data_IF_990654329130
#
_entry.id   IF_990654329130
#
_cell.length_a   1.000
_cell.length_b   1.000
_cell.length_c   1.000
_cell.angle_alpha   90.00
_cell.angle_beta   90.00
_cell.angle_gamma   90.00
#
_symmetry.space_group_name_H-M   'P 1'
#
loop_
_entity.id
_entity.type
_entity.pdbx_description
1 polymer ?
#
# COMPACT_ATOMS: atom_id res chain seq x y z
N UNK A 1 2.47 -17.22 15.83
CA UNK A 1 2.01 -15.57 15.39
C UNK A 1 1.91 -15.92 14.08
N UNK A 2 1.59 -15.47 13.04
CA UNK A 2 1.16 -14.89 11.83
C UNK A 2 2.16 -13.29 11.73
N UNK A 3 2.94 -13.54 11.11
CA UNK A 3 4.20 -12.38 11.21
C UNK A 3 2.99 -11.33 10.39
N UNK A 4 1.90 -11.35 10.26
CA UNK A 4 1.15 -10.60 9.55
C UNK A 4 1.27 -10.06 7.87
N UNK A 5 1.36 -8.92 7.83
CA UNK A 5 2.70 -8.52 6.98
C UNK A 5 3.57 -7.33 7.11
N UNK A 6 4.27 -7.51 7.81
CA UNK A 6 5.32 -7.24 7.99
C UNK A 6 6.79 -7.92 7.04
N UNK A 7 6.80 -8.98 6.57
CA UNK A 7 7.68 -9.53 5.53
C UNK A 7 7.97 -8.54 4.49
N UNK A 8 6.66 -7.75 4.10
CA UNK A 8 6.52 -6.75 3.16
C UNK A 8 7.71 -5.37 3.65
N UNK A 9 7.42 -5.12 4.66
CA UNK A 9 8.56 -4.18 4.77
C UNK A 9 9.70 -4.29 4.84
N UNK A 10 10.17 -5.86 5.92
CA UNK A 10 11.46 -6.66 5.55
C UNK A 10 11.85 -6.57 3.81
N UNK A 11 11.16 -6.69 2.83
CA UNK A 11 11.62 -6.91 1.76
C UNK A 11 11.53 -5.52 0.69
N UNK A 12 10.99 -4.44 1.37
CA UNK A 12 10.98 -3.02 1.08
C UNK A 12 12.15 -1.99 0.00
N UNK A 13 12.87 -2.96 0.16
CA UNK A 13 14.36 -2.26 -0.64
C UNK A 13 15.00 -3.09 -1.19
N UNK A 14 14.29 -4.61 -1.46
CA UNK A 14 14.62 -5.23 -2.29
C UNK A 14 13.66 -5.17 -4.15
N UNK A 15 14.91 -5.34 -4.89
CA UNK A 15 14.22 -5.43 -6.72
C UNK A 15 12.91 -5.63 -6.66
N UNK A 16 11.89 -5.33 -7.66
CA UNK A 16 10.77 -5.66 -7.97
C UNK A 16 10.97 -7.03 -8.62
N UNK A 17 12.27 -6.98 -9.79
CA UNK A 17 12.13 -7.98 -10.55
C UNK A 17 13.28 -9.28 -9.80
N UNK A 18 12.71 -9.21 -8.61
CA UNK A 18 12.92 -11.16 -8.07
C UNK A 18 12.91 -11.86 -8.77
N UNK A 19 13.78 -13.16 -8.64
CA UNK A 19 13.77 -14.60 -9.59
C UNK A 19 12.16 -15.39 -9.25
N UNK A 20 11.38 -14.42 -8.73
CA UNK A 20 10.16 -15.26 -8.08
C UNK A 20 8.62 -14.95 -9.20
N UNK A 21 7.87 -15.97 -9.32
CA UNK A 21 6.79 -15.52 -10.15
C UNK A 21 5.75 -14.85 -10.15
N UNK A 22 5.85 -14.41 -8.48
CA UNK A 22 5.00 -13.35 -7.59
C UNK A 22 5.58 -11.88 -7.83
N UNK A 23 5.27 -11.14 -6.38
CA UNK A 23 6.19 -10.30 -5.71
C UNK A 23 6.76 -10.59 -4.41
N UNK A 24 7.91 -9.81 -4.56
CA UNK A 24 8.70 -9.72 -3.25
C UNK A 24 8.96 -8.50 -2.32
N UNK A 25 9.89 -7.62 -3.57
CA UNK A 25 10.15 -6.58 -3.43
C UNK A 25 9.52 -4.91 -3.54
N UNK A 26 9.62 -3.78 -3.24
CA UNK A 26 8.56 -2.84 -3.64
C UNK A 26 7.22 -3.16 -3.70
N UNK A 27 7.31 -3.46 -2.71
CA UNK A 27 5.59 -3.29 -2.83
C UNK A 27 4.87 -2.69 -1.96
N UNK A 28 3.67 -1.46 -2.46
CA UNK A 28 2.82 -0.75 -2.03
C UNK A 28 1.92 -1.75 -2.04
N UNK A 29 1.08 -1.17 -0.61
CA UNK A 29 -0.43 -1.87 -0.07
C UNK A 29 -1.17 -0.94 -0.29
N UNK A 30 -2.69 -1.31 -0.35
CA UNK A 30 -3.73 -0.42 -0.29
C UNK A 30 -4.58 -1.58 0.47
N UNK A 31 -5.15 -0.85 1.14
CA UNK A 31 -6.00 -1.71 2.27
C UNK A 31 -7.49 -0.90 2.83
N UNK A 32 -8.95 -1.29 2.25
CA UNK A 32 -10.11 -1.02 2.00
C UNK A 32 -11.50 -1.88 3.00
N UNK A 33 -11.95 -1.72 3.51
CA UNK A 33 -12.90 -1.86 4.02
C UNK A 33 -14.44 -0.98 3.86
N UNK A 34 -15.64 -1.59 3.84
CA UNK A 34 -16.58 -0.86 3.53
C UNK A 34 -17.14 -0.56 2.41
N UNK A 35 -16.33 -1.28 1.63
CA UNK A 35 -16.44 -1.18 -0.08
C UNK A 35 -16.49 -3.08 -0.60
N UNK A 36 -17.08 -2.91 -1.52
CA UNK A 36 -17.06 -4.53 -2.32
C UNK A 36 -16.01 -4.64 -3.22
N UNK A 37 -15.19 -5.78 -3.23
CA UNK A 37 -13.80 -6.14 -3.82
C UNK A 37 -13.81 -5.62 -5.22
N UNK A 38 -14.96 -6.05 -6.35
CA UNK A 38 -14.70 -5.45 -7.11
C UNK A 38 -15.52 -4.19 -7.77
N UNK A 39 -16.32 -3.74 -6.80
CA UNK A 39 -16.09 -1.93 -7.04
C UNK A 39 -14.65 -1.55 -6.95
N UNK A 40 -14.23 -1.38 -5.48
CA UNK A 40 -13.08 -0.78 -5.14
C UNK A 40 -11.83 -1.08 -6.31
N UNK A 41 -11.57 -2.26 -6.94
CA UNK A 41 -10.44 -2.39 -8.04
C UNK A 41 -11.26 -1.68 -9.79
N UNK A 42 -12.28 -1.70 -9.78
CA UNK A 42 -13.21 -1.21 -10.55
C UNK A 42 -12.90 0.56 -10.54
N UNK A 43 -12.91 1.13 -8.84
CA UNK A 43 -12.79 2.57 -9.22
C UNK A 43 -10.70 2.86 -9.43
N UNK A 44 -10.03 2.15 -9.14
CA UNK A 44 -8.86 1.74 -8.99
C UNK A 44 -8.52 1.65 -10.88
N UNK A 45 -9.56 1.63 -11.17
CA UNK A 45 -9.43 1.45 -12.94
C UNK A 45 -9.05 0.23 -13.83
N UNK A 46 -9.65 -0.81 -13.11
CA UNK A 46 -9.88 -2.34 -13.32
C UNK A 46 -11.04 -2.83 -14.55
N UNK A 47 -10.47 -3.34 -15.36
CA UNK A 47 -11.62 -3.79 -16.39
C UNK A 47 -12.50 -4.78 -15.92
N UNK A 48 -13.99 -4.65 -15.53
CA UNK A 48 -14.93 -5.60 -15.26
C UNK A 48 -14.53 -6.56 -15.76
N UNK A 49 -14.51 -7.16 -17.40
CA UNK A 49 -14.49 -7.76 -17.68
C UNK A 49 -13.39 -8.29 -18.03
N UNK A 50 -12.02 -8.45 -17.36
CA UNK A 50 -10.93 -8.84 -16.66
C UNK A 50 -10.83 -9.22 -15.57
N UNK A 51 -11.58 -8.81 -14.12
CA UNK A 51 -11.86 -9.28 -13.28
C UNK A 51 -12.52 -10.56 -13.36
N UNK A 52 -13.50 -10.38 -14.35
CA UNK A 52 -14.50 -11.78 -14.02
C UNK A 52 -13.51 -13.23 -15.30
N UNK A 53 -11.98 -12.87 -15.49
CA UNK A 53 -11.72 -14.00 -15.72
C UNK A 53 -10.83 -14.82 -14.65
N UNK A 54 -10.49 -14.02 -13.72
CA UNK A 54 -10.07 -14.38 -12.48
C UNK A 54 -8.58 -15.11 -12.54
N UNK A 55 -8.00 -14.22 -13.60
CA UNK A 55 -6.12 -14.93 -14.03
C UNK A 55 -5.68 -15.12 -12.70
N UNK A 56 -4.51 -15.04 -12.48
CA UNK A 56 -3.54 -15.69 -11.46
C UNK A 56 -2.48 -14.52 -11.96
N UNK A 57 -2.08 -13.63 -10.45
CA UNK A 57 -0.77 -12.92 -11.65
C UNK A 57 0.46 -14.00 -11.76
N UNK A 58 0.77 -15.00 -11.62
CA UNK A 58 2.18 -15.80 -12.00
C UNK A 58 1.53 -15.81 -13.58
N UNK A 59 0.58 -15.79 -14.07
CA UNK A 59 0.28 -16.31 -15.74
C UNK A 59 0.30 -14.75 -16.15
N UNK A 60 0.39 -13.84 -15.52
CA UNK A 60 0.47 -12.44 -16.10
C UNK A 60 1.28 -11.98 -17.50
N UNK A 61 2.26 -13.03 -17.94
CA UNK A 61 3.11 -12.66 -19.15
C UNK A 61 2.44 -13.58 -20.37
N UNK A 62 1.49 -14.36 -20.33
CA UNK A 62 0.78 -14.56 -21.00
C UNK A 62 -0.72 -13.85 -21.57
N UNK A 63 -0.76 -13.43 -20.71
CA UNK A 63 -2.45 -12.18 -21.24
C UNK A 63 -2.37 -11.17 -22.52
N UNK A 64 -3.21 -11.30 -23.39
CA UNK A 64 -3.28 -10.46 -23.65
C UNK A 64 -3.67 -8.98 -23.69
N UNK A 65 -2.64 -8.03 -23.32
CA UNK A 65 -3.33 -6.87 -22.91
C UNK A 65 -4.27 -6.02 -23.84
N UNK A 66 -5.51 -5.80 -23.61
CA UNK A 66 -6.29 -5.05 -23.99
C UNK A 66 -6.08 -4.02 -24.76
N UNK A 67 -5.85 -4.03 -26.36
CA UNK A 67 -6.11 -3.25 -27.43
C UNK A 67 -6.49 -1.85 -26.71
N UNK A 68 -7.57 -1.72 -26.50
CA UNK A 68 -8.36 -0.89 -26.09
C UNK A 68 -8.76 -0.18 -25.08
N UNK A 69 -8.00 1.12 -25.15
CA UNK A 69 -8.24 1.77 -23.26
C UNK A 69 -7.12 1.97 -23.05
N UNK A 70 -6.04 1.16 -22.90
CA UNK A 70 -4.83 1.85 -22.15
C UNK A 70 -4.22 2.53 -22.97
N UNK A 71 -4.03 3.82 -23.05
CA UNK A 71 -3.11 4.47 -23.97
C UNK A 71 -1.76 5.02 -22.74
N UNK A 72 -1.47 4.74 -21.91
CA UNK A 72 -1.05 4.64 -20.32
C UNK A 72 -0.21 3.25 -20.05
N UNK A 73 0.82 3.36 -19.22
CA UNK A 73 1.33 2.19 -18.99
C UNK A 73 0.65 1.37 -17.35
N UNK A 74 0.44 0.08 -18.22
CA UNK A 74 -0.03 -0.46 -17.00
C UNK A 74 0.44 -1.53 -15.81
N UNK A 75 -0.08 -1.56 -15.01
CA UNK A 75 0.18 -1.91 -13.91
C UNK A 75 -0.30 -3.68 -13.37
N UNK A 76 0.58 -4.63 -13.07
CA UNK A 76 -0.09 -5.77 -12.95
C UNK A 76 -0.09 -5.57 -11.22
N UNK A 77 -1.18 -6.09 -10.62
CA UNK A 77 -1.71 -6.02 -8.91
C UNK A 77 -2.20 -7.25 -8.58
N UNK A 78 -1.75 -7.50 -7.14
CA UNK A 78 -2.58 -8.69 -6.79
C UNK A 78 -3.40 -8.63 -5.66
N UNK A 79 -4.49 -9.05 -5.79
CA UNK A 79 -5.51 -8.73 -4.77
C UNK A 79 -6.05 -9.81 -3.56
N UNK A 80 -6.26 -9.67 -2.93
CA UNK A 80 -7.60 -10.47 -2.02
C UNK A 80 -8.48 -9.91 -1.19
N UNK A 81 -9.08 -11.22 -0.04
CA UNK A 81 -9.57 -10.64 1.59
C UNK A 81 -8.80 -10.88 2.50
N UNK A 82 -9.09 -10.56 3.74
CA UNK A 82 -8.76 -10.71 5.29
C UNK A 82 -9.71 -9.94 5.93
N UNK A 83 -10.75 -10.79 6.96
CA UNK A 83 -11.55 -10.25 7.57
C UNK A 83 -12.23 -9.52 6.78
N UNK A 84 -12.51 -8.07 7.21
CA UNK A 84 -13.01 -7.11 6.84
C UNK A 84 -12.82 -6.06 5.64
N UNK A 85 -11.00 -6.49 5.72
CA UNK A 85 -10.47 -5.78 4.56
C UNK A 85 -10.04 -6.09 3.51
N UNK A 86 -10.55 -6.11 2.37
CA UNK A 86 -9.94 -6.27 0.76
C UNK A 86 -8.34 -5.20 1.05
N UNK A 87 -7.38 -6.04 -0.07
CA UNK A 87 -6.26 -5.74 0.05
C UNK A 87 -5.78 -5.43 -1.80
N UNK A 88 -4.61 -4.72 -1.92
CA UNK A 88 -3.93 -4.56 -3.09
C UNK A 88 -2.49 -4.38 -3.29
N UNK A 89 -1.85 -5.21 -3.92
CA UNK A 89 -0.59 -5.18 -3.53
C UNK A 89 -0.05 -5.04 -4.95
N UNK A 90 1.17 -3.93 -5.23
CA UNK A 90 1.42 -3.46 -6.23
C UNK A 90 3.46 -3.38 -6.48
N UNK A 91 3.90 -4.05 -7.20
CA UNK A 91 5.68 -4.19 -7.07
C UNK A 91 5.79 -3.02 -7.98
N UNK A 92 5.78 -1.69 -8.76
CA UNK A 92 5.98 -1.15 -9.65
C UNK A 92 6.55 0.31 -9.27
N UNK A 93 6.37 0.43 -7.52
CA UNK A 93 7.29 1.20 -6.73
C UNK A 93 6.00 2.90 -6.21
N UNK A 94 4.93 2.16 -6.15
CA UNK A 94 3.65 3.31 -6.01
C UNK A 94 2.28 2.74 -6.08
N UNK A 95 1.86 3.24 -4.95
CA UNK A 95 0.58 2.42 -5.21
C UNK A 95 -0.62 3.06 -5.95
N UNK A 96 -1.37 2.77 -6.85
CA UNK A 96 -2.43 2.79 -8.09
C UNK A 96 -3.44 3.84 -7.29
N UNK A 97 -4.11 3.56 -6.04
CA UNK A 97 -4.60 4.71 -5.11
C UNK A 97 -3.86 5.86 -5.04
N UNK A 98 -2.57 6.00 -4.55
CA UNK A 98 -1.54 7.00 -4.24
C UNK A 98 -1.66 8.57 -5.61
N UNK A 99 -1.35 7.52 -6.51
CA UNK A 99 -1.20 8.43 -8.05
C UNK A 99 -2.85 8.52 -8.31
N UNK A 100 -4.08 8.48 -8.28
CA UNK A 100 -5.33 9.43 -8.47
C UNK A 100 -6.47 9.49 -7.37
N UNK A 101 -5.86 9.06 -6.19
CA UNK A 101 -7.15 9.87 -5.43
C UNK A 101 -7.45 11.45 -5.36
N UNK A 102 -6.65 12.24 -5.79
CA UNK A 102 -6.46 13.34 -5.79
C UNK A 102 -7.48 13.87 -7.46
N UNK A 103 -7.17 13.26 -8.56
CA UNK A 103 -7.49 13.77 -9.76
C UNK A 103 -8.06 12.85 -10.00
N UNK A 104 -8.89 11.07 -9.98
CA UNK A 104 -9.33 10.65 -10.51
C UNK A 104 -10.79 10.54 -9.68
N UNK A 105 -11.96 11.13 -9.96
CA UNK A 105 -13.17 11.72 -8.93
C UNK A 105 -13.29 9.58 -8.63
N UNK A 106 -13.46 8.83 -9.51
CA UNK A 106 -13.63 7.39 -8.95
C UNK A 106 -12.92 6.78 -7.37
N UNK A 107 -11.81 7.11 -7.43
CA UNK A 107 -10.69 6.46 -6.62
C UNK A 107 -11.48 8.07 -4.82
N UNK A 108 -11.71 8.79 -5.32
CA UNK A 108 -12.18 9.71 -3.89
C UNK A 108 -13.17 8.43 -2.77
N UNK A 109 -12.66 8.35 -1.61
CA UNK A 109 -13.20 7.69 -0.61
C UNK A 109 -14.91 8.07 -0.44
N UNK A 110 -15.84 6.97 -0.10
CA UNK A 110 -17.07 7.37 -0.20
C UNK A 110 -17.08 7.07 1.49
N UNK A 111 -18.22 7.54 2.10
CA UNK A 111 -18.36 8.03 3.18
C UNK A 111 -18.85 6.10 3.79
N UNK A 112 -18.12 6.09 4.96
CA UNK A 112 -18.07 4.53 5.52
C UNK A 112 -17.05 3.51 4.67
N UNK A 113 -16.65 4.12 3.86
CA UNK A 113 -14.69 3.57 3.48
C UNK A 113 -14.00 3.84 4.00
N UNK A 114 -13.40 2.87 4.99
CA UNK A 114 -11.84 2.88 5.09
C UNK A 114 -10.67 2.47 4.56
N UNK A 115 -9.82 3.26 4.20
CA UNK A 115 -9.08 3.09 3.11
C UNK A 115 -7.50 3.34 3.80
N UNK A 116 -6.49 2.11 3.74
CA UNK A 116 -4.97 2.78 4.19
C UNK A 116 -4.22 2.32 2.83
N UNK A 117 -3.52 3.36 2.96
CA UNK A 117 -2.23 2.97 1.61
C UNK A 117 -0.93 3.16 2.40
N UNK A 118 -0.21 2.68 1.68
CA UNK A 118 1.27 2.07 2.32
C UNK A 118 1.85 2.52 0.56
N UNK A 119 2.42 3.38 -0.05
CA UNK A 119 2.70 4.07 -0.77
C UNK A 119 4.52 3.61 -0.55
N UNK A 120 5.26 2.76 -1.39
CA UNK A 120 6.53 2.85 -1.21
C UNK A 120 7.44 3.71 -2.33
N UNK A 121 6.63 4.94 -3.09
CA UNK A 121 6.83 6.43 -3.76
C UNK A 121 8.35 5.90 -4.32
N UNK A 122 9.14 4.87 -4.78
CA UNK A 122 10.53 4.92 -5.15
C UNK A 122 10.65 5.62 -5.83
N UNK A 123 10.17 6.35 -6.86
CA UNK A 123 10.76 7.06 -7.75
C UNK A 123 10.00 8.90 -7.78
N UNK A 124 9.50 9.04 -6.83
CA UNK A 124 9.41 10.25 -6.37
C UNK A 124 9.05 10.56 -4.42
N UNK A 125 10.20 9.88 -4.05
CA UNK A 125 10.61 10.31 -2.63
C UNK A 125 9.40 11.54 -2.30
N UNK A 126 9.34 11.43 -0.93
CA UNK A 126 9.10 10.51 0.35
C UNK A 126 8.16 8.98 0.29
N UNK A 127 8.30 8.22 1.06
CA UNK A 127 7.32 6.66 1.44
C UNK A 127 6.19 7.59 2.02
N UNK A 128 5.08 7.11 1.94
CA UNK A 128 3.70 7.90 1.94
C UNK A 128 2.85 6.81 3.10
N UNK A 129 2.03 6.93 4.28
CA UNK A 129 1.06 6.24 4.47
C UNK A 129 -0.45 7.44 3.97
N UNK A 130 -1.32 6.98 3.76
CA UNK A 130 -2.60 7.95 3.68
C UNK A 130 -3.21 7.30 4.03
N UNK A 131 -4.40 8.07 4.62
CA UNK A 131 -5.49 7.18 5.30
C UNK A 131 -7.03 7.98 5.23
N UNK A 132 -7.73 7.24 4.54
CA UNK A 132 -9.19 7.88 4.95
C UNK A 132 -10.27 7.30 6.10
N UNK A 133 -10.29 7.85 6.58
CA UNK A 133 -11.35 7.04 7.84
C UNK A 133 -12.63 6.86 7.93
N UNK A 134 -13.19 7.28 6.48
CA UNK A 134 -14.75 6.91 6.54
C UNK A 134 -15.82 7.82 6.52
N UNK A 135 -15.69 8.84 7.79
CA UNK A 135 -16.29 9.50 8.58
C UNK A 135 -16.05 11.09 8.05
N UNK A 136 -15.03 11.48 7.32
CA UNK A 136 -14.90 12.84 6.44
C UNK A 136 -14.18 12.78 5.13
N UNK A 137 -14.75 13.07 3.78
CA UNK A 137 -14.46 12.38 2.76
C UNK A 137 -12.98 13.64 2.84
N UNK A 138 -11.94 13.24 3.31
CA UNK A 138 -10.52 13.72 3.74
C UNK A 138 -9.81 12.47 3.65
N UNK A 139 -8.71 12.39 2.66
CA UNK A 139 -7.67 11.26 3.19
C UNK A 139 -6.72 12.45 3.51
N UNK A 140 -6.03 11.79 4.76
CA UNK A 140 -4.70 12.58 5.51
C UNK A 140 -3.51 11.88 4.66
N UNK A 141 -2.48 12.26 5.21
CA UNK A 141 -1.10 12.06 4.91
C UNK A 141 0.14 11.82 5.31
N UNK A 142 0.77 11.07 5.76
CA UNK A 142 2.21 11.39 6.49
C UNK A 142 3.17 10.48 6.12
N UNK A 143 4.46 11.20 5.96
CA UNK A 143 5.57 10.22 5.95
C UNK A 143 5.94 8.93 6.72
N UNK A 144 6.47 8.34 5.84
CA UNK A 144 6.73 6.94 7.18
C UNK A 144 7.76 7.46 7.64
N UNK A 145 7.64 7.46 9.17
CA UNK A 145 8.67 7.61 10.15
C UNK A 145 7.97 9.02 11.25
N UNK A 146 6.38 9.27 10.54
CA UNK A 146 5.91 10.54 10.85
C UNK A 146 4.48 9.97 11.89
N UNK A 147 4.20 10.93 12.97
CA UNK A 147 3.00 10.62 13.92
C UNK A 147 2.14 10.53 12.71
N UNK A 148 0.72 9.62 12.65
CA UNK A 148 -0.50 9.65 12.31
C UNK A 148 -1.34 10.45 13.49
N UNK A 149 -1.32 11.52 13.93
CA UNK A 149 -2.38 12.41 14.82
C UNK A 149 -3.96 12.10 14.41
N UNK A 150 -4.03 12.38 13.31
CA UNK A 150 -5.38 12.37 12.66
C UNK A 150 -6.35 11.29 13.03
N UNK A 151 -5.38 10.10 13.66
CA UNK A 151 -6.05 8.95 13.93
C UNK A 151 -5.52 8.31 14.98
N UNK A 152 -6.16 8.63 16.33
CA UNK A 152 -5.00 7.80 17.82
C UNK A 152 -4.66 6.24 17.80
N UNK A 153 -5.83 5.64 16.90
CA UNK A 153 -5.56 3.85 16.53
C UNK A 153 -4.23 3.97 16.01
N UNK A 154 -4.29 4.48 15.04
CA UNK A 154 -3.56 3.92 13.84
C UNK A 154 -2.05 4.53 14.58
N UNK A 155 -2.44 5.80 14.77
CA UNK A 155 -0.77 6.27 15.24
C UNK A 155 -0.35 5.40 16.41
N UNK A 156 -1.19 5.45 17.56
CA UNK A 156 -0.99 4.02 18.58
C UNK A 156 -0.22 2.71 17.95
N UNK A 157 -0.66 2.34 17.00
CA UNK A 157 -0.27 1.01 16.77
C UNK A 157 1.11 1.11 15.53
N UNK A 158 1.32 2.28 15.15
CA UNK A 158 2.75 3.03 14.53
C UNK A 158 3.59 2.92 15.55
N UNK A 159 3.68 3.63 16.31
CA UNK A 159 4.13 4.01 17.79
C UNK A 159 5.10 2.91 18.56
N UNK A 160 3.51 1.61 18.74
CA UNK A 160 3.94 0.23 19.32
C UNK A 160 4.79 -0.42 18.30
N UNK A 161 5.01 -0.24 16.88
CA UNK A 161 5.68 -1.06 15.81
C UNK A 161 6.80 -0.22 16.05
N UNK A 162 7.25 0.77 16.39
CA UNK A 162 8.28 1.55 16.28
C UNK A 162 8.48 2.49 15.01
N UNK A 163 7.24 3.02 14.61
CA UNK A 163 7.09 3.31 12.82
C UNK A 163 7.12 4.84 12.96
N UNK A 164 7.24 5.41 14.52
CA UNK A 164 7.07 6.75 14.46
C UNK A 164 8.31 7.26 15.42
N UNK A 165 9.59 8.06 14.32
CA UNK A 165 10.81 8.22 15.39
C UNK A 165 10.48 9.96 15.93
N UNK A 166 11.63 9.82 16.67
CA UNK A 166 11.38 11.23 17.75
C UNK A 166 11.85 12.00 16.98
N UNK A 167 10.84 13.74 17.08
CA UNK A 167 11.57 14.40 16.46
C UNK A 167 11.55 15.79 17.01
N UNK A 168 12.92 16.87 17.03
CA UNK A 168 12.84 18.28 17.38
C UNK A 168 11.61 18.88 17.19
N UNK A 169 10.76 18.27 16.98
CA UNK A 169 9.15 19.71 16.52
C UNK A 169 8.38 18.92 17.67
N UNK A 170 8.17 17.76 17.97
CA UNK A 170 7.30 17.10 18.76
C UNK A 170 8.02 17.32 20.21
N UNK A 171 9.04 16.82 20.12
CA UNK A 171 9.66 15.99 21.58
C UNK A 171 10.79 17.22 21.44
N UNK A 172 10.94 18.30 22.84
CA UNK A 172 11.48 19.80 22.99
C UNK A 172 13.14 18.70 23.67
N UNK A 173 12.68 17.63 23.95
CA UNK A 173 14.28 17.02 24.74
C UNK A 173 14.94 16.54 23.55
N UNK A 174 14.92 16.50 21.81
CA UNK A 174 15.19 16.52 20.92
C UNK A 174 15.97 17.36 20.11
N UNK A 175 17.28 17.08 19.69
CA UNK A 175 17.64 18.34 18.78
C UNK A 175 17.74 18.10 17.07
N UNK A 176 17.63 18.56 16.11
CA UNK A 176 17.52 18.37 14.96
C UNK A 176 18.98 17.18 14.42
N UNK A 177 19.69 18.00 15.03
CA UNK A 177 21.23 16.50 14.85
C UNK A 177 21.01 15.14 15.59
N UNK A 178 20.24 14.82 16.57
CA UNK A 178 19.77 13.56 16.89
C UNK A 178 18.76 13.08 16.04
N UNK A 179 17.80 13.87 15.61
CA UNK A 179 16.54 13.15 14.96
C UNK A 179 17.35 12.81 13.16
N UNK A 180 18.45 13.67 13.08
CA UNK A 180 19.08 13.27 11.45
C UNK A 180 20.32 12.08 11.85
N UNK A 181 20.32 11.99 13.14
CA UNK A 181 21.62 10.96 12.93
C UNK A 181 20.78 9.46 13.25
N UNK A 182 19.38 9.94 14.48
CA UNK A 182 18.46 8.56 14.16
C UNK A 182 17.80 8.02 12.71
N UNK A 183 17.30 9.20 11.84
CA UNK A 183 17.03 8.80 10.59
C UNK A 183 18.43 8.25 9.96
N UNK A 184 18.96 8.71 9.82
CA UNK A 184 20.39 7.83 9.35
C UNK A 184 20.65 6.06 9.90
N UNK A 185 20.87 6.40 11.20
CA UNK A 185 20.97 4.70 11.84
C UNK A 185 19.51 3.93 11.29
N UNK A 186 18.45 4.63 11.39
CA UNK A 186 17.22 3.30 11.66
C UNK A 186 16.28 3.48 10.21
N UNK A 187 16.22 4.27 9.43
CA UNK A 187 15.37 4.65 8.05
C UNK A 187 15.23 3.66 7.57
N UNK A 188 16.37 2.70 6.95
CA UNK A 188 16.14 1.02 6.37
C UNK A 188 14.99 0.27 6.89
N UNK A 189 15.35 0.40 8.62
CA UNK A 189 13.71 -0.42 9.02
C UNK A 189 12.27 0.05 9.13
N UNK A 190 11.85 1.70 8.91
CA UNK A 190 11.26 2.43 8.55
C UNK A 190 9.85 1.67 7.83
N UNK A 191 9.95 0.87 6.55
CA UNK A 191 9.12 0.11 5.78
C UNK A 191 8.48 -0.93 6.90
N UNK A 192 9.70 -1.78 7.12
CA UNK A 192 9.55 -3.07 8.31
C UNK A 192 8.35 -2.89 9.92
N UNK A 193 8.65 -1.26 10.15
CA UNK A 193 7.77 -1.15 11.12
C UNK A 193 6.54 -0.21 10.92
N UNK A 194 6.44 0.06 9.77
CA UNK A 194 4.83 0.83 9.17
C UNK A 194 4.68 -0.34 8.77
N UNK A 195 4.71 -1.49 7.80
CA UNK A 195 4.19 -2.37 7.48
C UNK A 195 3.73 -3.52 8.86
N UNK A 196 4.13 -3.38 9.96
CA UNK A 196 3.72 -4.21 11.11
C UNK A 196 3.08 -3.50 11.84
N UNK A 197 2.86 -1.93 11.98
CA UNK A 197 2.05 -1.04 12.79
C UNK A 197 0.45 -1.72 11.87
N UNK A 198 0.45 -1.01 10.60
CA UNK A 198 -0.45 -1.06 9.78
C UNK A 198 -1.56 -2.47 9.23
N UNK A 199 -0.45 -3.32 9.53
CA UNK A 199 -0.79 -4.86 9.31
C UNK A 199 -1.16 -5.04 11.03
N UNK A 200 -1.58 -4.74 12.33
CA UNK A 200 -2.15 -4.74 13.30
C UNK A 200 -3.16 -3.99 13.55
N UNK A 201 -2.95 -2.90 12.94
CA UNK A 201 -3.88 -1.78 12.52
C UNK A 201 -5.74 -2.57 12.28
N UNK A 202 -5.21 -2.63 10.62
CA UNK A 202 -5.95 -3.17 9.89
C UNK A 202 -6.48 -4.93 10.36
N UNK A 203 -5.57 -5.90 11.33
CA UNK A 203 -5.39 -7.28 11.14
C UNK A 203 -5.13 -7.94 10.34
N UNK A 204 -4.44 -7.31 9.17
CA UNK A 204 -3.89 -7.80 8.15
C UNK A 204 -3.20 -9.03 8.53
N UNK A 205 -3.44 -10.17 7.74
CA UNK A 205 -2.33 -11.35 7.39
C UNK A 205 -2.47 -12.05 5.72
N UNK A 206 -1.28 -11.61 5.15
CA UNK A 206 -0.87 -12.06 3.75
C UNK A 206 0.09 -12.75 3.81
N UNK A 207 -0.37 -14.25 3.46
CA UNK A 207 0.67 -15.45 2.70
C UNK A 207 1.67 -14.74 1.73
N UNK A 208 3.18 -15.00 2.53
CA UNK A 208 4.08 -13.84 1.80
C UNK A 208 4.37 -15.62 0.59
N UNK A 209 4.43 -16.95 0.84
CA UNK A 209 4.57 -17.63 -0.06
C UNK A 209 3.31 -17.44 -1.40
N UNK A 210 2.39 -17.00 -0.96
CA UNK A 210 0.99 -17.53 -1.78
C UNK A 210 1.60 -15.94 -2.87
N UNK A 211 1.72 -14.67 -1.99
CA UNK A 211 2.13 -13.84 -3.04
C UNK A 211 3.29 -14.01 -3.75
N UNK A 212 4.36 -14.45 -3.49
CA UNK A 212 5.71 -14.85 -3.90
C UNK A 212 5.58 -15.85 -5.63
N UNK A 213 4.67 -17.06 -5.14
CA UNK A 213 4.31 -17.74 -6.25
C UNK A 213 3.54 -17.28 -6.92
N UNK A 214 2.68 -15.88 -6.77
CA UNK A 214 2.13 -15.27 -7.76
C UNK A 214 0.76 -16.06 -8.19
N UNK A 215 0.23 -16.27 -6.91
CA UNK A 215 -1.26 -17.82 -6.76
C UNK A 215 -2.14 -16.38 -6.10
N UNK A 216 -2.23 -14.93 -6.12
CA UNK A 216 -3.28 -14.58 -5.94
C UNK A 216 -3.83 -14.19 -7.14
N UNK A 217 -5.17 -13.79 -7.39
CA UNK A 217 -6.19 -13.09 -8.64
C UNK A 217 -5.46 -11.62 -8.91
N UNK A 218 -5.28 -11.58 -10.01
CA UNK A 218 -4.35 -10.75 -10.70
C UNK A 218 -5.78 -9.40 -11.26
N UNK A 219 -5.26 -8.29 -10.95
CA UNK A 219 -5.60 -6.75 -11.67
C UNK A 219 -5.12 -5.93 -12.11
N UNK A 220 -4.99 -6.00 -13.44
CA UNK A 220 -4.72 -4.57 -14.48
C UNK A 220 -4.93 -3.45 -14.14
N UNK A 221 -4.29 -2.54 -13.74
CA UNK A 221 -4.17 -1.00 -13.28
C UNK A 221 -4.09 -0.39 -14.36
N UNK A 222 -4.52 0.71 -14.82
CA UNK A 222 -4.01 2.20 -15.27
C UNK A 222 -3.47 2.63 -14.51
N UNK A 223 -2.02 2.81 -15.04
CA UNK A 223 -1.50 4.34 -14.38
C UNK A 223 -2.78 5.83 -14.59
N UNK A 224 -3.21 6.18 -13.44
CA UNK A 224 -4.60 7.57 -13.71
C UNK A 224 -3.34 8.50 -14.22
N UNK A 225 -4.41 8.89 -14.77
CA UNK A 225 -3.76 9.92 -15.88
C UNK A 225 -4.04 11.91 -15.18
N UNK A 226 -3.34 12.28 -15.06
CA UNK A 226 -2.93 13.43 -14.36
C UNK A 226 -3.84 14.92 -14.87
#
# INVERSE_FOLDING_TARGET
>A
MSDGIRWIGEHAYEDAKGDVPGMRGSISLTAARGVETEDFLVRLGADPEQLDCQDLYKDRNDLAIPSSGYKTHINWAMYGTCGDWLYVLEDWGMATFYAGYRSVAAMEPRTGEEIVCLTMNSWDPPQLILHASGDHNRTWQAEFGEPAEWSPTLDAALRVAGAVFPSAYYDSDTTEEEERQYFEEHHKQLPLAVFTGVGRYCGLTIDRAVVEAGLLPLAILPMPES
#
